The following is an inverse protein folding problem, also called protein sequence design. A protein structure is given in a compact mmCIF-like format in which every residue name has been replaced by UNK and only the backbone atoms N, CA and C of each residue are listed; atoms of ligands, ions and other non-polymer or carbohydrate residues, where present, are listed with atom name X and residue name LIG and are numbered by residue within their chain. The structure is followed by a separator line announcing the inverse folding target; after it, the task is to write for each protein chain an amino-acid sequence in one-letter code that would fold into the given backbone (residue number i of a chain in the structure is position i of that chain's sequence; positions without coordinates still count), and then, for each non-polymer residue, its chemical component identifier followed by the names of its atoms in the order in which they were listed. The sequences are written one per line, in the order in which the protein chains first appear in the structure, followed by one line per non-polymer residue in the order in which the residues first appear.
data_IF_123404579569
#
_entry.id   IF_123404579569
#
_cell.length_a   1.000
_cell.length_b   1.000
_cell.length_c   1.000
_cell.angle_alpha   90.00
_cell.angle_beta   90.00
_cell.angle_gamma   90.00
#
_symmetry.space_group_name_H-M   'P 1'
#
loop_
_entity.id
_entity.type
_entity.pdbx_description
1 polymer ?
#
# COMPACT_ATOMS: atom_id res chain seq x y z
N UNK A 1 3.49 12.54 -6.73
CA UNK A 1 4.24 10.87 -7.34
C UNK A 1 4.25 9.99 -5.67
N UNK A 2 3.43 8.89 -5.78
CA UNK A 2 3.63 7.93 -4.52
C UNK A 2 4.62 7.06 -4.96
N UNK A 3 5.39 6.78 -3.60
CA UNK A 3 6.62 5.86 -3.78
C UNK A 3 6.70 4.99 -2.96
N UNK A 4 6.61 3.53 -3.39
CA UNK A 4 6.71 2.58 -2.29
C UNK A 4 7.68 2.33 -1.76
N UNK A 5 8.03 2.00 -0.28
CA UNK A 5 9.30 1.57 0.37
C UNK A 5 9.48 -0.15 -0.16
N UNK A 6 10.15 -0.67 0.68
CA UNK A 6 11.17 -1.85 0.12
C UNK A 6 9.82 -2.80 -0.08
N UNK A 7 9.41 -3.60 -1.03
CA UNK A 7 8.46 -4.72 -0.45
C UNK A 7 8.99 -5.92 -1.68
N UNK A 8 10.32 -6.62 -0.82
CA UNK A 8 10.94 -7.96 -1.25
C UNK A 8 10.69 -9.11 -0.62
N UNK A 9 10.86 -10.18 -0.82
CA UNK A 9 10.63 -11.41 -0.21
C UNK A 9 9.26 -12.29 -0.90
N UNK A 10 8.92 -13.18 -0.68
CA UNK A 10 8.13 -14.27 -0.89
C UNK A 10 8.34 -14.02 -2.45
N UNK A 11 7.85 -14.19 -3.48
CA UNK A 11 8.01 -14.20 -5.21
C UNK A 11 9.39 -13.13 -5.56
N UNK A 12 9.06 -12.20 -4.75
CA UNK A 12 10.84 -11.34 -5.10
C UNK A 12 11.36 -10.81 -4.80
N UNK A 13 12.58 -12.55 -4.55
CA UNK A 13 13.97 -12.79 -4.15
C UNK A 13 14.57 -11.93 -5.20
N UNK A 14 16.06 -10.74 -4.04
CA UNK A 14 17.20 -10.07 -4.47
C UNK A 14 17.98 -10.64 -3.50
N UNK A 15 18.98 -11.38 -4.49
CA UNK A 15 20.56 -12.20 -4.27
C UNK A 15 21.10 -11.50 -3.12
N UNK A 16 21.14 -9.94 -3.35
CA UNK A 16 21.99 -9.31 -2.68
C UNK A 16 21.59 -9.12 -0.97
N UNK A 17 20.09 -9.84 -0.88
CA UNK A 17 19.24 -9.55 0.95
C UNK A 17 19.70 -10.98 1.29
N UNK A 18 20.10 -12.09 0.72
CA UNK A 18 20.58 -13.43 1.40
C UNK A 18 18.99 -13.65 2.24
N UNK A 19 17.88 -13.47 1.57
CA UNK A 19 17.06 -14.56 2.59
C UNK A 19 17.00 -15.60 2.17
N UNK A 20 17.19 -16.03 3.60
CA UNK A 20 16.74 -17.60 3.65
C UNK A 20 15.60 -18.10 3.24
N UNK A 21 15.63 -19.35 3.06
CA UNK A 21 14.39 -20.15 2.17
C UNK A 21 13.15 -20.15 3.67
N UNK A 22 12.08 -19.97 3.11
CA UNK A 22 11.17 -20.21 3.70
C UNK A 22 9.43 -20.53 2.80
N UNK A 23 9.09 -21.91 4.05
CA UNK A 23 8.09 -22.69 3.58
C UNK A 23 6.56 -21.83 3.01
N UNK A 24 6.60 -20.80 3.54
CA UNK A 24 5.45 -20.18 3.42
C UNK A 24 6.00 -18.12 3.22
N UNK A 25 6.85 -18.09 1.72
CA UNK A 25 7.65 -16.60 1.84
C UNK A 25 6.24 -15.64 1.84
N UNK A 26 5.39 -15.68 1.27
CA UNK A 26 4.52 -14.60 1.29
C UNK A 26 4.29 -13.96 2.61
N UNK A 27 4.17 -14.71 3.49
CA UNK A 27 3.87 -14.90 5.12
C UNK A 27 4.79 -14.57 5.40
N UNK A 28 5.88 -14.48 5.54
CA UNK A 28 7.47 -14.73 5.77
C UNK A 28 8.25 -13.49 6.25
N UNK A 29 9.14 -13.37 6.09
CA UNK A 29 10.44 -12.13 6.43
C UNK A 29 10.12 -11.17 5.15
N UNK A 30 9.26 -10.30 5.42
CA UNK A 30 9.37 -9.29 4.10
C UNK A 30 8.96 -7.98 4.07
N UNK A 31 9.28 -6.89 3.09
CA UNK A 31 8.37 -5.91 3.15
C UNK A 31 8.97 -5.11 4.28
N UNK A 32 8.05 -4.37 5.01
CA UNK A 32 8.37 -3.65 6.40
C UNK A 32 8.82 -4.68 7.30
N UNK A 33 8.80 -5.95 7.53
CA UNK A 33 9.15 -6.68 8.80
C UNK A 33 11.29 -6.72 8.01
N UNK A 34 11.58 -6.58 6.70
CA UNK A 34 12.81 -6.63 6.82
C UNK A 34 13.24 -4.86 7.08
N UNK A 35 12.50 -3.85 6.62
CA UNK A 35 12.89 -2.49 7.01
C UNK A 35 13.08 -2.28 8.44
N UNK A 36 12.02 -2.95 9.24
CA UNK A 36 12.34 -2.43 10.71
C UNK A 36 13.54 -3.63 11.64
N UNK A 37 13.81 -4.49 10.95
CA UNK A 37 14.86 -5.52 11.68
C UNK A 37 16.14 -4.82 11.12
N UNK A 38 16.43 -4.53 9.73
CA UNK A 38 17.57 -3.95 8.98
C UNK A 38 17.65 -2.65 9.45
N UNK A 39 17.57 -1.57 9.77
CA UNK A 39 17.07 0.07 9.86
C UNK A 39 17.93 0.54 9.07
N UNK A 40 18.92 0.02 8.85
CA UNK A 40 20.04 1.22 7.52
C UNK A 40 19.86 0.63 6.49
N UNK A 41 19.16 -0.40 6.06
CA UNK A 41 18.86 -0.47 4.26
C UNK A 41 17.61 0.42 4.32
N UNK A 42 16.51 0.51 4.94
CA UNK A 42 15.09 1.41 5.20
C UNK A 42 15.90 2.80 5.16
N UNK A 43 17.10 2.96 6.38
CA UNK A 43 17.27 4.45 6.42
C UNK A 43 17.83 5.03 4.84
N UNK A 44 18.79 4.39 4.64
CA UNK A 44 19.19 4.73 3.14
C UNK A 44 17.99 4.89 2.25
N UNK A 45 17.40 4.15 1.40
CA UNK A 45 15.93 4.81 1.05
C UNK A 45 15.20 5.72 1.42
N UNK A 46 14.60 5.56 2.60
CA UNK A 46 14.39 7.39 3.26
C UNK A 46 14.92 8.52 2.83
N UNK A 47 16.24 7.89 2.90
CA UNK A 47 17.36 9.46 2.89
C UNK A 47 17.15 9.60 1.64
N UNK A 48 16.93 8.85 0.26
CA UNK A 48 17.06 9.04 -0.91
C UNK A 48 15.51 10.03 -1.42
N UNK A 49 14.25 9.00 -0.64
CA UNK A 49 13.02 9.78 -0.56
C UNK A 49 13.16 11.41 -0.21
N UNK A 50 13.71 11.35 1.10
CA UNK A 50 13.50 12.93 1.87
C UNK A 50 14.35 13.64 0.95
N UNK A 51 15.29 13.39 0.04
CA UNK A 51 16.22 14.15 -0.44
C UNK A 51 15.34 14.56 -1.97
N UNK A 52 14.85 13.52 -2.44
CA UNK A 52 14.11 13.90 -3.66
C UNK A 52 12.67 15.09 -3.59
N UNK A 53 12.14 14.98 -2.43
CA UNK A 53 11.55 15.97 -1.91
C UNK A 53 11.73 16.97 -2.21
N UNK A 54 12.44 17.49 -2.55
CA UNK A 54 13.45 18.98 -2.76
C UNK A 54 12.88 19.42 -3.86
N UNK A 55 12.81 18.58 -4.67
CA UNK A 55 12.87 18.43 -6.26
C UNK A 55 11.31 18.02 -6.84
N UNK A 56 10.52 17.72 -6.21
CA UNK A 56 9.14 17.36 -6.50
C UNK A 56 8.43 16.78 -5.01
N UNK A 57 7.19 16.80 -6.02
CA UNK A 57 5.56 16.55 -4.93
C UNK A 57 6.13 14.67 -4.80
N UNK A 58 6.00 14.31 -4.12
CA UNK A 58 6.18 13.05 -3.50
C UNK A 58 5.45 12.56 -2.17
N UNK A 59 4.93 11.31 -2.18
CA UNK A 59 4.58 10.89 -0.81
C UNK A 59 5.07 9.61 -0.96
N UNK A 60 5.13 8.71 0.73
CA UNK A 60 6.04 7.76 0.26
C UNK A 60 4.63 6.86 1.09
N UNK A 61 5.07 5.62 0.94
CA UNK A 61 3.57 3.85 0.59
C UNK A 61 4.60 3.03 2.03
N UNK A 62 3.95 2.61 2.78
CA UNK A 62 4.91 1.19 3.63
C UNK A 62 4.29 0.02 3.70
N UNK A 63 4.65 -0.72 2.51
CA UNK A 63 3.93 -1.80 2.65
C UNK A 63 4.07 -3.10 3.93
N UNK A 64 2.81 -4.15 3.63
CA UNK A 64 2.64 -4.84 4.71
C UNK A 64 2.57 -4.34 6.03
N UNK A 65 1.76 -3.29 6.61
CA UNK A 65 1.75 -2.78 7.81
C UNK A 65 0.45 -3.85 8.35
N UNK A 66 0.55 -4.16 9.80
CA UNK A 66 -0.82 -5.07 10.61
C UNK A 66 -1.06 -4.54 11.74
N UNK A 67 0.36 -3.57 12.44
CA UNK A 67 -0.53 -2.45 13.32
C UNK A 67 0.05 -1.49 13.46
N UNK A 68 -0.62 -0.28 14.46
CA UNK A 68 -0.27 0.61 15.39
C UNK A 68 1.45 1.03 15.33
N UNK A 69 1.88 0.09 16.21
CA UNK A 69 3.14 -0.29 16.89
C UNK A 69 3.88 -0.19 15.48
N UNK A 70 3.77 -0.58 14.25
CA UNK A 70 5.16 -0.75 13.20
C UNK A 70 5.23 0.71 12.15
N UNK A 71 3.91 1.23 12.41
CA UNK A 71 3.85 2.81 11.88
C UNK A 71 4.75 3.68 12.96
N UNK A 72 4.43 3.57 14.15
CA UNK A 72 5.19 4.43 15.28
C UNK A 72 6.60 4.05 15.19
N UNK A 73 7.23 2.58 14.70
CA UNK A 73 8.56 2.44 14.60
C UNK A 73 8.96 3.09 13.51
N UNK A 74 8.05 3.27 12.40
CA UNK A 74 8.33 3.91 10.66
C UNK A 74 8.58 5.44 11.29
N UNK A 75 7.95 6.19 11.80
CA UNK A 75 8.30 7.36 12.46
C UNK A 75 9.24 8.08 13.02
N UNK A 76 9.44 6.89 13.92
CA UNK A 76 10.93 7.12 14.58
C UNK A 76 12.06 7.22 13.88
N UNK A 77 12.15 6.47 12.90
CA UNK A 77 13.35 5.83 12.11
C UNK A 77 13.01 7.30 11.13
N UNK A 78 11.79 7.24 10.61
CA UNK A 78 11.75 8.22 9.35
C UNK A 78 12.41 10.34 10.22
N UNK A 79 12.14 10.21 11.87
CA UNK A 79 12.61 11.08 12.33
C UNK A 79 14.16 11.37 12.70
N UNK A 80 14.42 9.83 12.88
CA UNK A 80 16.15 10.13 12.65
C UNK A 80 16.76 10.29 11.50
N UNK A 81 16.17 9.65 10.52
CA UNK A 81 16.45 10.71 8.87
C UNK A 81 16.72 11.82 8.93
N UNK A 82 15.09 12.44 9.31
CA UNK A 82 15.32 14.01 9.19
C UNK A 82 16.21 14.99 9.89
N UNK A 83 16.19 14.03 11.15
CA UNK A 83 17.26 14.72 12.22
C UNK A 83 18.75 14.51 11.53
N UNK A 84 18.97 13.51 10.76
CA UNK A 84 20.39 13.33 10.31
C UNK A 84 20.54 14.22 8.83
N UNK A 85 19.74 14.26 8.19
CA UNK A 85 19.31 15.51 6.97
C UNK A 85 19.98 16.57 7.21
N UNK A 86 18.79 17.13 8.27
CA UNK A 86 19.26 18.84 8.91
C UNK A 86 20.43 18.94 9.09
N UNK A 87 21.15 18.17 9.91
CA UNK A 87 22.48 18.20 10.52
C UNK A 87 23.53 18.35 9.40
N UNK A 88 23.18 17.81 8.47
CA UNK A 88 24.23 17.87 7.27
C UNK A 88 23.47 18.92 6.42
N UNK A 89 22.47 19.50 6.73
CA UNK A 89 22.79 20.73 5.86
C UNK A 89 21.56 20.22 4.94
N UNK A 90 21.41 18.89 4.14
CA UNK A 90 20.78 18.82 3.08
C UNK A 90 19.07 19.54 3.00
N UNK A 91 18.71 20.25 2.25
CA UNK A 91 17.22 20.35 2.21
C UNK A 91 16.84 19.29 1.82
N UNK A 92 14.60 19.13 2.42
CA UNK A 92 14.02 18.26 1.90
C UNK A 92 12.65 18.91 2.22
N UNK A 93 11.67 18.50 2.06
CA UNK A 93 10.41 18.56 2.08
C UNK A 93 9.34 17.54 2.65
N UNK A 94 8.35 18.36 3.62
CA UNK A 94 7.56 17.54 4.68
C UNK A 94 6.52 16.88 3.55
N UNK A 95 6.70 15.34 3.15
CA UNK A 95 5.24 14.75 2.56
C UNK A 95 4.62 13.81 3.44
N UNK A 96 3.59 13.95 2.28
CA UNK A 96 2.67 12.93 2.47
C UNK A 96 2.88 11.16 2.81
N UNK A 97 2.65 10.61 4.08
CA UNK A 97 3.20 9.24 4.64
C UNK A 97 2.08 8.46 4.76
N UNK A 98 1.38 7.60 4.04
CA UNK A 98 0.42 6.17 3.62
C UNK A 98 1.02 4.92 3.90
N UNK A 99 0.22 4.11 4.19
CA UNK A 99 0.49 2.61 4.62
C UNK A 99 -0.36 1.86 3.29
N UNK A 100 -0.24 0.54 2.79
CA UNK A 100 -0.79 -0.18 1.68
C UNK A 100 -1.54 -1.21 3.10
N UNK A 101 -3.09 -0.84 2.74
CA UNK A 101 -4.34 -1.67 3.42
C UNK A 101 -3.78 -3.25 2.42
N UNK A 102 -2.77 -4.64 2.68
CA UNK A 102 -3.21 -5.21 1.75
C UNK A 102 -3.21 -6.53 2.61
N UNK A 103 -2.97 -6.41 4.24
CA UNK A 103 -3.40 -7.41 4.89
C UNK A 103 -4.68 -7.34 5.79
N UNK A 104 -5.54 -8.35 6.03
CA UNK A 104 -6.50 -8.86 6.80
C UNK A 104 -6.80 -7.91 7.91
N UNK A 105 -5.66 -8.09 8.94
CA UNK A 105 -5.41 -7.23 10.06
C UNK A 105 -5.65 -5.82 9.86
N UNK A 106 -4.66 -5.58 8.62
CA UNK A 106 -4.86 -3.53 8.63
C UNK A 106 -6.01 -3.31 8.16
N UNK A 107 -6.60 -4.04 7.16
CA UNK A 107 -8.52 -3.86 6.75
C UNK A 107 -9.18 -3.81 7.80
N UNK A 108 -9.25 -4.46 8.86
CA UNK A 108 -9.60 -4.58 10.08
C UNK A 108 -9.69 -3.78 11.29
N UNK A 109 -8.41 -3.30 10.95
CA UNK A 109 -7.55 -1.92 12.29
C UNK A 109 -7.55 -0.73 11.44
N UNK A 110 -8.13 -0.69 10.22
CA UNK A 110 -7.90 0.72 9.50
C UNK A 110 -8.40 1.87 9.86
N UNK A 111 -9.80 2.15 11.39
CA UNK A 111 -9.96 3.01 11.54
C UNK A 111 -9.20 3.75 12.87
N UNK A 112 -8.39 2.87 13.65
CA UNK A 112 -7.26 3.43 14.40
C UNK A 112 -5.91 3.76 13.38
N UNK A 113 -5.13 2.75 12.88
CA UNK A 113 -4.30 3.33 11.83
C UNK A 113 -4.43 4.30 11.08
N UNK A 114 -5.76 4.74 10.60
CA UNK A 114 -6.35 6.30 9.69
C UNK A 114 -6.09 7.46 10.90
N UNK A 115 -5.36 7.17 11.98
CA UNK A 115 -5.36 8.20 12.84
C UNK A 115 -3.75 8.57 12.96
N UNK A 116 -2.86 7.51 12.24
CA UNK A 116 -1.43 8.06 12.18
C UNK A 116 -0.79 8.06 11.06
N UNK A 117 -1.78 7.95 9.82
CA UNK A 117 -1.45 8.02 8.37
C UNK A 117 -2.12 9.48 7.63
N UNK A 118 -1.62 9.60 6.60
CA UNK A 118 -1.99 10.57 5.56
C UNK A 118 -2.80 10.02 4.48
N UNK A 119 -2.60 8.94 4.19
CA UNK A 119 -3.93 7.99 2.78
C UNK A 119 -3.29 6.37 3.07
N UNK A 120 -4.43 5.80 2.84
CA UNK A 120 -4.57 4.24 2.31
C UNK A 120 -4.41 4.12 1.11
N UNK A 121 -3.76 3.19 0.56
CA UNK A 121 -3.68 2.71 -0.90
C UNK A 121 -4.13 0.82 -0.24
N UNK A 122 -5.17 0.73 -0.93
CA UNK A 122 -5.57 -0.71 -0.75
C UNK A 122 -5.03 -1.95 -2.02
N UNK A 123 -4.05 -2.66 -1.15
CA UNK A 123 -3.21 -3.75 -2.10
C UNK A 123 -4.08 -4.78 -2.14
N UNK A 124 -5.07 -4.54 -3.13
CA UNK A 124 -6.03 -5.93 -3.70
C UNK A 124 -5.37 -7.37 -3.93
N UNK A 125 -4.18 -6.92 -4.41
CA UNK A 125 -3.48 -8.84 -4.92
C UNK A 125 -3.15 -9.40 -3.72
N UNK A 126 -2.76 -8.87 -2.68
CA UNK A 126 -2.39 -9.31 -1.38
C UNK A 126 -3.63 -9.45 -0.42
N UNK A 127 -4.36 -8.56 -0.23
CA UNK A 127 -5.42 -8.61 0.01
C UNK A 127 -6.46 -9.85 -0.14
N UNK A 128 -6.46 -10.13 -1.48
CA UNK A 128 -7.54 -11.22 -1.68
C UNK A 128 -7.02 -12.12 -1.57
N UNK A 129 -5.36 -12.49 -1.30
CA UNK A 129 -4.72 -13.70 -1.34
C UNK A 129 -4.73 -14.39 0.21
N UNK A 130 -5.00 -13.27 1.32
CA UNK A 130 -4.66 -13.32 2.41
C UNK A 130 -5.84 -13.52 3.26
N UNK A 131 -7.27 -13.03 2.51
CA UNK A 131 -8.49 -12.93 3.21
C UNK A 131 -8.94 -14.63 2.60
N UNK A 132 -8.89 -14.85 1.47
CA UNK A 132 -9.27 -15.87 1.04
C UNK A 132 -8.32 -17.14 0.75
N UNK A 133 -7.29 -16.95 1.76
CA UNK A 133 -6.27 -18.07 2.17
C UNK A 133 -5.87 -18.76 0.93
N UNK A 134 -5.59 -18.02 -0.50
CA UNK A 134 -5.59 -18.73 -1.76
C UNK A 134 -4.28 -18.13 -2.20
N UNK A 135 -3.30 -18.78 -2.92
CA UNK A 135 -2.04 -18.61 -3.01
C UNK A 135 -1.97 -18.02 -4.47
N UNK A 136 -1.99 -16.99 -5.05
CA UNK A 136 -2.43 -16.25 -6.39
C UNK A 136 -1.43 -16.91 -7.39
N UNK A 137 -0.42 -17.71 -6.88
CA UNK A 137 0.70 -17.92 -7.90
C UNK A 137 0.65 -19.43 -8.37
N UNK A 138 -0.13 -20.34 -7.26
CA UNK A 138 -0.58 -21.86 -7.41
C UNK A 138 -1.91 -21.77 -9.01
N UNK A 139 -1.66 -21.94 -10.05
CA UNK A 139 -2.50 -22.59 -10.67
C UNK A 139 -3.60 -23.37 -10.59
N UNK A 140 -3.33 -24.05 -9.53
CA UNK A 140 -4.45 -25.37 -9.72
C UNK A 140 -5.46 -24.70 -8.50
N UNK A 141 -5.58 -23.38 -8.15
CA UNK A 141 -5.61 -22.43 -7.16
C UNK A 141 -6.84 -21.20 -8.11
N UNK A 142 -6.50 -21.04 -9.57
CA UNK A 142 -7.21 -20.29 -10.54
C UNK A 142 -8.78 -20.52 -10.28
N UNK A 143 -9.64 -21.66 -10.26
CA UNK A 143 -11.29 -21.55 -10.13
C UNK A 143 -12.02 -21.35 -8.49
N UNK A 144 -10.83 -21.62 -7.66
CA UNK A 144 -11.21 -20.95 -6.46
C UNK A 144 -10.79 -19.55 -6.31
N UNK A 145 -9.79 -18.63 -6.81
CA UNK A 145 -9.56 -17.53 -6.62
C UNK A 145 -10.30 -16.57 -7.23
N UNK A 146 -11.34 -15.47 -6.30
CA UNK A 146 -12.31 -14.80 -6.79
C UNK A 146 -12.32 -13.44 -6.28
N UNK A 147 -11.53 -12.38 -6.93
CA UNK A 147 -10.96 -11.20 -6.79
C UNK A 147 -12.32 -10.29 -6.52
N UNK A 148 -13.33 -11.05 -6.90
CA UNK A 148 -14.61 -10.36 -7.07
C UNK A 148 -15.49 -10.61 -5.56
N UNK A 149 -15.05 -11.36 -4.86
CA UNK A 149 -15.83 -12.00 -3.67
C UNK A 149 -15.94 -10.98 -2.57
N UNK A 150 -17.34 -11.43 -2.02
CA UNK A 150 -18.30 -10.26 -1.24
C UNK A 150 -17.52 -9.71 0.16
N UNK A 151 -16.41 -10.56 0.51
CA UNK A 151 -15.75 -10.45 1.72
C UNK A 151 -14.69 -8.77 1.35
N UNK A 152 -14.07 -9.26 -0.18
CA UNK A 152 -13.20 -8.10 -0.32
C UNK A 152 -13.69 -6.60 -0.75
N UNK A 153 -14.98 -6.80 -1.46
CA UNK A 153 -15.87 -5.78 -1.27
C UNK A 153 -16.19 -4.81 -0.32
N UNK A 154 -16.67 -6.06 0.70
CA UNK A 154 -16.70 -5.26 2.40
C UNK A 154 -15.91 -4.50 2.30
N UNK A 155 -14.20 -5.13 2.80
CA UNK A 155 -13.23 -4.67 3.60
C UNK A 155 -12.80 -3.78 3.12
N UNK A 156 -13.13 -3.44 1.46
CA UNK A 156 -12.48 -2.28 0.83
C UNK A 156 -13.54 -0.92 1.04
N UNK A 157 -14.97 -1.35 1.36
CA UNK A 157 -15.95 -0.34 1.67
C UNK A 157 -15.51 0.08 3.39
N UNK A 158 -15.26 -0.81 4.05
CA UNK A 158 -14.95 -0.39 5.21
C UNK A 158 -13.87 0.43 5.49
N UNK A 159 -12.51 0.29 4.50
CA UNK A 159 -11.38 0.72 4.68
C UNK A 159 -11.34 2.41 4.04
N UNK A 160 -12.51 2.62 3.06
CA UNK A 160 -12.48 3.74 2.78
C UNK A 160 -13.73 4.41 3.74
N UNK A 161 -14.03 4.38 4.03
CA UNK A 161 -15.41 4.82 5.64
C UNK A 161 -14.49 4.89 6.48
N UNK A 162 -13.41 3.95 7.10
CA UNK A 162 -13.03 4.58 8.06
C UNK A 162 -11.53 5.83 7.39
N UNK A 163 -10.88 5.25 6.46
CA UNK A 163 -9.95 6.48 6.38
C UNK A 163 -10.61 7.83 6.40
N UNK A 164 -11.82 8.10 5.40
CA UNK A 164 -12.74 9.16 5.37
C UNK A 164 -13.08 10.02 6.74
N UNK A 165 -13.46 9.08 7.32
CA UNK A 165 -13.99 9.33 8.47
C UNK A 165 -12.84 9.92 9.76
N UNK A 166 -11.26 9.94 8.92
CA UNK A 166 -9.96 10.71 10.00
C UNK A 166 -9.76 11.45 9.10
N UNK A 167 -9.89 11.67 7.51
CA UNK A 167 -9.36 12.51 7.02
C UNK A 167 -8.06 11.73 5.90
N UNK A 168 -8.30 10.73 5.79
CA UNK A 168 -7.06 10.06 5.15
C UNK A 168 -8.12 9.94 3.38
N UNK A 169 -7.35 10.13 2.53
CA UNK A 169 -8.05 9.60 1.29
C UNK A 169 -7.27 8.48 1.06
N UNK A 170 -8.02 8.11 0.26
CA UNK A 170 -7.84 6.00 0.04
C UNK A 170 -8.00 5.95 -1.57
N UNK A 171 -6.83 5.35 -2.17
CA UNK A 171 -6.73 4.76 -3.32
C UNK A 171 -6.79 2.99 -3.14
N UNK A 172 -6.52 2.61 -4.84
CA UNK A 172 -6.89 1.14 -4.67
C UNK A 172 -5.56 1.18 -5.93
N UNK A 173 -4.99 0.30 -5.12
CA UNK A 173 -3.44 -0.37 -6.32
C UNK A 173 -3.90 -2.06 -6.22
N UNK A 174 -3.30 -2.65 -7.66
CA UNK A 174 -3.62 -3.85 -7.72
C UNK A 174 -4.32 -4.15 -8.89
N UNK A 175 -4.53 -4.96 -9.51
CA UNK A 175 -5.57 -5.68 -10.21
C UNK A 175 -6.66 -5.09 -10.48
N UNK A 176 -7.39 -5.12 -9.31
CA UNK A 176 -8.68 -4.47 -9.31
C UNK A 176 -8.89 -3.53 -9.84
N UNK A 177 -7.97 -2.24 -9.08
CA UNK A 177 -8.12 -0.79 -9.75
C UNK A 177 -8.18 -0.62 -11.19
N UNK A 178 -8.02 -1.71 -12.15
CA UNK A 178 -7.79 -1.98 -13.71
C UNK A 178 -8.95 -2.67 -13.95
N UNK A 179 -9.87 -2.98 -13.44
CA UNK A 179 -10.90 -3.96 -13.50
C UNK A 179 -12.26 -2.95 -13.95
N UNK A 180 -12.42 -3.11 -15.31
CA UNK A 180 -13.52 -2.42 -15.28
C UNK A 180 -15.11 -2.51 -14.98
N UNK A 181 -15.04 -3.43 -14.75
CA UNK A 181 -16.21 -4.35 -14.16
C UNK A 181 -16.83 -3.46 -12.78
N UNK A 182 -15.72 -3.20 -11.64
CA UNK A 182 -15.83 -2.61 -10.72
C UNK A 182 -15.42 -0.96 -10.54
N UNK A 183 -15.14 -0.52 -11.64
CA UNK A 183 -15.08 0.71 -11.89
C UNK A 183 -16.06 1.71 -11.08
N UNK A 184 -17.17 1.21 -11.40
CA UNK A 184 -18.81 2.13 -10.84
C UNK A 184 -18.61 1.75 -9.65
N UNK A 185 -18.67 0.49 -9.14
CA UNK A 185 -18.25 0.32 -8.24
C UNK A 185 -17.83 0.90 -6.83
N UNK A 186 -16.80 1.02 -7.37
CA UNK A 186 -15.81 1.96 -6.68
C UNK A 186 -15.95 3.11 -6.35
N UNK A 187 -16.35 4.07 -7.46
CA UNK A 187 -16.66 4.97 -7.56
C UNK A 187 -17.51 5.18 -6.44
N UNK A 188 -18.87 4.37 -6.34
CA UNK A 188 -20.24 4.80 -5.76
C UNK A 188 -19.40 4.28 -4.09
N UNK A 189 -18.32 3.68 -3.72
CA UNK A 189 -17.71 3.94 -2.32
C UNK A 189 -17.08 4.65 -1.90
N UNK A 190 -17.37 5.39 -2.75
CA UNK A 190 -16.19 6.82 -2.57
C UNK A 190 -14.21 7.03 -2.44
N UNK A 191 -14.10 6.27 -3.89
CA UNK A 191 -12.82 6.05 -3.67
C UNK A 191 -12.38 7.18 -4.58
N UNK A 192 -10.76 7.88 -3.90
CA UNK A 192 -10.09 8.72 -4.44
C UNK A 192 -9.37 8.51 -5.28
N UNK A 193 -8.59 7.00 -5.45
CA UNK A 193 -7.70 6.81 -6.48
C UNK A 193 -7.71 5.38 -6.59
N UNK A 194 -7.81 5.03 -8.29
CA UNK A 194 -7.33 4.22 -8.65
C UNK A 194 -5.90 4.27 -9.57
N UNK A 195 -5.12 3.49 -9.18
CA UNK A 195 -3.67 3.15 -9.28
C UNK A 195 -3.32 2.12 -10.58
N UNK A 196 -3.26 1.90 -11.53
CA UNK A 196 -3.32 1.31 -13.11
C UNK A 196 -2.39 1.29 -13.51
N UNK A 197 -1.92 0.24 -14.15
CA UNK A 197 -0.75 0.39 -14.78
C UNK A 197 -1.19 1.03 -16.54
N UNK A 198 -0.08 1.66 -16.76
CA UNK A 198 -0.22 2.73 -18.13
C UNK A 198 -1.07 2.63 -19.23
N UNK A 199 -1.40 1.21 -19.34
CA UNK A 199 -2.52 0.55 -20.80
C UNK A 199 -3.76 0.93 -19.89
N UNK A 200 -4.00 0.67 -18.64
CA UNK A 200 -5.71 0.68 -18.60
C UNK A 200 -5.63 2.22 -17.58
N UNK A 201 -4.53 3.36 -18.20
CA UNK A 201 -5.49 4.66 -17.38
C UNK A 201 -6.37 5.28 -18.39
N UNK A 202 -6.26 4.86 -19.76
CA UNK A 202 -7.32 5.59 -21.10
C UNK A 202 -8.43 5.04 -20.56
N UNK A 203 -8.84 3.76 -20.83
CA UNK A 203 -10.35 3.24 -20.51
C UNK A 203 -10.93 3.12 -18.97
N UNK A 204 -9.79 3.58 -18.00
CA UNK A 204 -10.85 3.85 -16.74
C UNK A 204 -11.16 4.89 -16.39
N UNK A 205 -10.26 5.88 -17.22
CA UNK A 205 -10.83 7.36 -16.73
C UNK A 205 -12.08 7.57 -17.60
N UNK A 206 -11.76 7.04 -18.86
CA UNK A 206 -13.33 7.47 -20.40
C UNK A 206 -14.67 6.39 -19.24
N UNK A 207 -14.38 5.33 -18.38
CA UNK A 207 -15.51 4.90 -17.56
C UNK A 207 -16.17 6.19 -16.60
N UNK A 208 -14.77 6.85 -15.40
CA UNK A 208 -14.96 7.27 -14.74
C UNK A 208 -15.54 8.75 -15.74
N UNK A 209 -15.38 9.22 -16.45
CA UNK A 209 -16.12 10.37 -16.99
C UNK A 209 -17.18 10.33 -17.37
N UNK A 210 -17.82 8.67 -17.90
CA UNK A 210 -19.17 8.50 -18.24
C UNK A 210 -20.02 7.66 -17.47
N UNK A 211 -19.52 7.60 -16.23
CA UNK A 211 -20.32 6.91 -15.71
C UNK A 211 -21.16 7.96 -14.14
N UNK A 212 -22.39 7.80 -14.07
CA UNK A 212 -23.33 8.88 -13.34
C UNK A 212 -23.21 8.51 -11.58
N UNK A 213 -22.23 8.74 -11.22
CA UNK A 213 -22.35 9.10 -9.50
C UNK A 213 -23.72 9.93 -9.18
N UNK A 214 -25.38 9.53 -8.97
CA UNK A 214 -26.45 9.79 -8.81
C UNK A 214 -25.77 10.16 -7.11
N UNK A 215 -26.54 10.99 -7.04
CA UNK A 215 -26.00 11.76 -5.22
C UNK A 215 -26.80 10.70 -4.72
#
# INVERSE_FOLDING_TARGET
MIIRTLDIGADKQAEYFQLEHEENPAMGYRAIRICLTQPEIFKTQLRALFRASAFGNIAIMYPMIISVEEIRKIKEIVEEVKSELREQGVQFSEVEQGIMIETPAAAVMSDVLAEEVDFFSIGTNDLTQYTLAIDRQNAKLDSFYDAHHPAILRMIQTVIDNGHSKGCWVGICGELGADTELTETFLKMGIDELSVSPTFVLPVRKLIRTSKCSD
#
